data_IF_350878108724
#
_entry.id   IF_350878108724
#
_cell.length_a   1.000
_cell.length_b   1.000
_cell.length_c   1.000
_cell.angle_alpha   90.00
_cell.angle_beta   90.00
_cell.angle_gamma   90.00
#
_symmetry.space_group_name_H-M   'P 1'
#
loop_
_entity.id
_entity.type
_entity.pdbx_description
1 polymer ?
#
# COMPACT_ATOMS: atom_id res chain seq x y z
N UNK A 1 0.25 15.69 -0.72
CA UNK A 1 0.41 14.36 -0.56
C UNK A 1 0.76 13.90 0.97
N UNK A 2 -0.30 13.49 1.83
CA UNK A 2 -0.24 13.51 3.13
C UNK A 2 0.59 11.99 3.23
N UNK A 3 1.84 11.56 3.44
CA UNK A 3 2.51 10.15 3.99
C UNK A 3 2.29 9.74 5.19
N UNK A 4 1.56 8.62 5.03
CA UNK A 4 1.08 7.45 5.96
C UNK A 4 1.47 6.60 6.55
N UNK A 5 1.82 5.76 7.96
CA UNK A 5 2.05 4.72 8.04
C UNK A 5 1.63 3.57 7.96
N UNK A 6 2.02 2.51 7.69
CA UNK A 6 1.16 1.38 6.88
C UNK A 6 0.28 0.68 8.33
N UNK A 7 0.23 0.93 9.67
CA UNK A 7 -1.09 0.67 10.02
C UNK A 7 -1.83 1.58 10.23
N UNK A 8 -1.85 3.20 9.42
CA UNK A 8 -2.89 3.70 9.02
C UNK A 8 -3.80 3.46 7.99
N UNK A 9 -2.95 2.66 6.66
CA UNK A 9 -3.71 2.28 5.72
C UNK A 9 -5.63 2.18 6.30
N UNK A 10 -6.52 2.50 5.53
CA UNK A 10 -7.77 2.07 5.48
C UNK A 10 -8.21 1.29 4.52
N UNK A 11 -9.04 0.11 4.50
CA UNK A 11 -9.74 -0.59 3.55
C UNK A 11 -10.44 -0.10 2.92
N UNK A 12 -10.53 0.09 1.34
CA UNK A 12 -11.04 0.24 0.06
C UNK A 12 -10.65 2.02 -0.23
N UNK A 13 -9.60 2.41 0.60
CA UNK A 13 -8.77 4.02 0.42
C UNK A 13 -7.56 3.61 -0.29
N UNK A 14 -7.76 4.97 -1.46
CA UNK A 14 -6.34 4.90 -2.34
C UNK A 14 -5.39 5.43 -1.68
N UNK A 15 -3.89 4.64 -2.45
CA UNK A 15 -2.93 5.21 -1.80
C UNK A 15 -2.06 5.31 -2.69
N UNK A 16 -0.78 6.30 -3.21
CA UNK A 16 0.32 5.79 -3.87
C UNK A 16 1.83 5.24 -3.29
N UNK A 17 1.83 4.35 -3.85
CA UNK A 17 3.27 3.32 -2.72
C UNK A 17 4.26 4.00 -3.55
N UNK A 18 5.50 4.28 -3.19
CA UNK A 18 6.79 4.19 -3.18
C UNK A 18 7.24 3.15 -2.31
N UNK A 19 7.93 2.01 -3.86
CA UNK A 19 8.84 1.05 -3.35
C UNK A 19 10.97 1.47 -3.14
N UNK A 20 11.23 0.20 -3.01
CA UNK A 20 12.69 0.29 -2.44
C UNK A 20 13.27 1.18 -3.81
N UNK A 21 12.68 1.16 -4.90
CA UNK A 21 13.69 1.08 -5.55
C UNK A 21 13.25 2.56 -6.59
N UNK A 22 12.38 2.80 -5.90
CA UNK A 22 11.82 4.49 -6.28
C UNK A 22 10.75 4.27 -6.90
N UNK A 23 9.97 3.45 -7.64
CA UNK A 23 8.98 2.85 -8.39
C UNK A 23 7.81 3.49 -7.27
N UNK A 24 6.79 3.82 -8.40
CA UNK A 24 5.62 4.32 -7.46
C UNK A 24 4.42 3.52 -8.04
N UNK A 25 3.28 3.34 -7.07
CA UNK A 25 1.95 2.58 -7.83
C UNK A 25 0.81 3.37 -7.38
N UNK A 26 -0.28 3.56 -8.06
CA UNK A 26 -1.77 3.82 -7.44
C UNK A 26 -2.10 2.64 -6.87
N UNK A 27 -2.84 2.35 -6.13
CA UNK A 27 -3.24 1.22 -5.69
C UNK A 27 -4.28 1.36 -4.15
N UNK A 28 -5.05 0.50 -4.34
CA UNK A 28 -6.50 0.60 -3.74
C UNK A 28 -6.01 -0.63 -2.55
N UNK A 29 -6.15 -0.19 -1.02
CA UNK A 29 -6.07 -1.05 0.26
C UNK A 29 -7.31 -2.15 0.52
N UNK A 30 -6.56 -3.30 0.30
CA UNK A 30 -7.54 -4.25 0.33
C UNK A 30 -7.68 -5.18 1.70
N UNK A 31 -6.63 -4.47 2.19
CA UNK A 31 -6.99 -5.31 4.29
C UNK A 31 -5.66 -6.23 4.23
N UNK A 32 -6.05 -6.57 5.65
CA UNK A 32 -4.62 -7.25 6.04
C UNK A 32 -4.83 -8.60 6.31
N UNK A 33 -4.62 -9.97 5.64
CA UNK A 33 -4.49 -11.25 6.01
C UNK A 33 -3.57 -11.90 6.59
N UNK A 34 -3.54 -12.30 7.67
CA UNK A 34 -1.93 -12.92 7.97
C UNK A 34 -1.23 -12.06 8.41
N UNK A 35 0.14 -12.01 7.96
CA UNK A 35 1.64 -11.17 8.45
C UNK A 35 1.34 -10.31 6.63
N UNK A 36 0.23 -10.16 5.88
CA UNK A 36 0.60 -9.51 4.82
C UNK A 36 -0.59 -8.78 4.71
N UNK A 37 -0.35 -7.07 3.80
CA UNK A 37 -0.89 -6.22 3.27
C UNK A 37 -0.92 -6.30 2.28
N UNK A 38 -2.42 -6.48 1.45
CA UNK A 38 -2.89 -6.86 0.37
C UNK A 38 -3.56 -5.39 -0.56
N UNK A 39 -3.03 -5.56 -2.04
CA UNK A 39 -3.34 -3.96 -2.43
C UNK A 39 -4.29 -4.31 -3.91
N UNK A 40 -4.44 -3.88 -4.47
CA UNK A 40 -5.14 -3.75 -5.97
C UNK A 40 -4.58 -2.45 -6.84
N UNK A 41 -4.00 -2.79 -7.23
CA UNK A 41 -3.36 -1.71 -8.53
C UNK A 41 -5.08 -1.14 -9.62
N UNK A 42 -4.73 -0.19 -10.45
CA UNK A 42 -5.37 0.35 -11.06
C UNK A 42 -5.82 -0.97 -12.12
N UNK A 43 -5.41 -1.43 -12.61
CA UNK A 43 -6.12 -3.00 -13.39
C UNK A 43 -6.71 -3.89 -12.49
N UNK A 44 -6.59 -3.78 -11.44
CA UNK A 44 -7.50 -4.43 -10.57
C UNK A 44 -6.81 -5.84 -10.07
N UNK A 45 -5.48 -5.69 -10.77
CA UNK A 45 -4.40 -7.05 -10.04
C UNK A 45 -3.81 -6.84 -8.81
N UNK A 46 -4.17 -7.98 -8.17
CA UNK A 46 -3.36 -8.36 -6.56
C UNK A 46 -2.30 -8.51 -6.49
N UNK A 47 -1.46 -7.45 -5.34
CA UNK A 47 -0.21 -7.96 -4.68
C UNK A 47 -0.66 -7.94 -3.48
N UNK A 48 0.44 -8.18 -2.54
CA UNK A 48 0.63 -8.12 -1.06
C UNK A 48 2.32 -8.08 -0.86
N UNK A 49 2.50 -7.33 0.26
CA UNK A 49 4.10 -7.13 1.13
C UNK A 49 3.48 -7.66 2.70
N UNK A 50 4.53 -8.59 2.46
CA UNK A 50 4.78 -8.90 4.00
C UNK A 50 4.93 -7.94 5.37
N UNK A 51 4.48 -8.21 6.40
CA UNK A 51 4.58 -7.54 7.15
C UNK A 51 5.88 -6.74 7.72
N UNK A 52 6.88 -7.75 7.56
CA UNK A 52 8.17 -7.35 8.53
C UNK A 52 8.82 -6.36 6.84
N UNK A 53 8.43 -6.30 5.54
CA UNK A 53 8.59 -5.42 5.09
C UNK A 53 7.74 -4.34 4.47
N UNK A 54 6.66 -3.93 5.36
CA UNK A 54 5.74 -2.81 4.43
C UNK A 54 6.43 -1.49 5.33
N UNK A 55 6.65 -1.44 6.36
CA UNK A 55 7.83 -0.08 7.07
C UNK A 55 8.75 0.60 6.16
N UNK A 56 9.36 -0.32 5.04
CA UNK A 56 10.16 -0.04 3.72
C UNK A 56 9.61 0.95 3.31
N UNK A 57 8.40 0.47 2.85
CA UNK A 57 7.37 1.40 1.76
C UNK A 57 6.84 2.99 2.12
N UNK A 58 6.90 3.50 1.26
CA UNK A 58 6.51 4.91 1.70
C UNK A 58 4.82 4.65 0.93
N UNK A 59 4.08 5.03 1.93
CA UNK A 59 2.31 5.25 1.48
C UNK A 59 2.00 6.79 1.76
N UNK A 60 1.49 7.24 0.62
CA UNK A 60 0.42 8.74 0.08
C UNK A 60 -0.60 8.51 -0.01
N UNK A 61 -1.09 9.03 0.98
CA UNK A 61 -2.72 9.34 0.89
C UNK A 61 -3.41 10.29 -0.57
N UNK A 62 -3.70 9.58 -1.50
CA UNK A 62 -4.42 10.58 -2.30
C UNK A 62 -5.75 10.99 -1.96
N UNK A 63 -6.43 12.28 -1.68
CA UNK A 63 -7.11 12.74 -1.77
C UNK A 63 -8.56 12.38 -1.44
#
# INVERSE_FOLDING_TARGET
>A
MEQVEANELKLGKIYEVEFLNGYKLVVNFAGVKGERYYFLNEDGHQFSIANNCVQYHRFYKLG
#
